data_IF_757127100557
#
_entry.id   IF_757127100557
#
_cell.length_a   1.000
_cell.length_b   1.000
_cell.length_c   1.000
_cell.angle_alpha   90.00
_cell.angle_beta   90.00
_cell.angle_gamma   90.00
#
_symmetry.space_group_name_H-M   'P 1'
#
loop_
_entity.id
_entity.type
_entity.pdbx_description
1 polymer ?
#
# COMPACT_ATOMS: atom_id res chain seq x y z
N UNK A 1 19.98 16.93 1.62
CA UNK A 1 18.96 16.20 2.29
C UNK A 1 18.25 15.63 1.23
N UNK A 2 18.37 13.89 1.98
CA UNK A 2 17.90 13.05 1.30
C UNK A 2 16.50 13.20 1.27
N UNK A 3 15.65 12.50 -0.34
CA UNK A 3 14.16 11.94 -0.02
C UNK A 3 14.11 10.94 0.90
N UNK A 4 12.45 11.33 1.70
CA UNK A 4 12.61 10.60 3.18
C UNK A 4 10.97 10.30 2.59
N UNK A 5 9.99 10.33 1.32
CA UNK A 5 9.14 9.32 1.35
C UNK A 5 7.83 9.72 -0.07
N UNK A 6 7.41 9.17 -0.71
CA UNK A 6 6.98 9.22 -1.75
C UNK A 6 6.23 10.33 -2.04
N UNK A 7 5.48 10.82 -1.35
CA UNK A 7 4.80 12.12 -1.52
C UNK A 7 5.64 13.67 -1.28
N UNK A 8 7.26 13.49 -1.24
CA UNK A 8 8.01 14.59 -1.84
C UNK A 8 7.88 15.26 -3.23
N UNK A 9 7.68 16.04 -3.71
CA UNK A 9 7.87 16.64 -5.50
C UNK A 9 9.29 16.06 -5.56
N UNK A 10 9.39 16.01 -7.11
CA UNK A 10 8.54 15.98 -8.15
C UNK A 10 8.24 14.04 -7.91
N UNK A 11 6.75 13.71 -8.02
CA UNK A 11 6.28 12.65 -7.73
C UNK A 11 6.79 11.49 -8.79
N UNK A 12 7.13 10.32 -8.27
CA UNK A 12 7.78 9.34 -9.32
C UNK A 12 6.58 9.14 -10.48
N UNK A 13 7.04 8.54 -11.90
CA UNK A 13 6.27 8.60 -12.87
C UNK A 13 5.41 7.29 -12.68
N UNK A 14 6.15 6.28 -11.89
CA UNK A 14 5.10 5.03 -11.72
C UNK A 14 4.17 5.00 -10.65
N UNK A 15 4.67 5.82 -9.66
CA UNK A 15 3.51 6.26 -8.68
C UNK A 15 2.12 7.06 -9.18
N UNK A 16 1.81 7.85 -10.28
CA UNK A 16 0.87 8.66 -10.62
C UNK A 16 0.38 7.61 -11.87
N UNK A 17 1.49 6.78 -12.80
CA UNK A 17 0.72 5.89 -13.61
C UNK A 17 -0.46 4.66 -12.67
N UNK A 18 0.16 4.23 -11.75
CA UNK A 18 -0.30 3.05 -10.39
C UNK A 18 -1.84 4.16 -10.47
N UNK A 19 -1.76 5.03 -9.69
CA UNK A 19 -2.91 6.09 -9.35
C UNK A 19 -4.05 5.91 -10.62
N UNK A 20 -3.75 6.73 -11.55
CA UNK A 20 -4.67 6.99 -12.71
C UNK A 20 -5.10 5.72 -12.85
N UNK A 21 -4.29 4.48 -13.25
CA UNK A 21 -4.80 3.31 -13.60
C UNK A 21 -5.82 2.64 -12.49
N UNK A 22 -5.68 2.50 -11.43
CA UNK A 22 -6.24 2.34 -10.17
C UNK A 22 -7.72 3.10 -10.41
N UNK A 23 -7.74 4.31 -10.34
CA UNK A 23 -9.03 5.28 -10.77
C UNK A 23 -9.55 4.78 -12.41
N UNK A 24 -9.35 4.68 -12.93
CA UNK A 24 -9.79 4.39 -14.39
C UNK A 24 -10.46 2.97 -14.00
N UNK A 25 -9.75 1.92 -13.71
CA UNK A 25 -10.15 0.20 -13.40
C UNK A 25 -11.37 0.33 -12.66
N UNK A 26 -11.32 1.04 -11.73
CA UNK A 26 -12.70 1.69 -10.44
C UNK A 26 -13.72 2.26 -11.03
N UNK A 27 -13.63 2.90 -12.06
CA UNK A 27 -14.77 3.68 -12.63
C UNK A 27 -15.45 2.31 -13.39
N UNK A 28 -14.42 2.02 -14.32
CA UNK A 28 -14.57 1.33 -15.61
C UNK A 28 -15.55 -0.09 -14.47
N UNK A 29 -14.98 -0.27 -13.37
CA UNK A 29 -15.80 -1.67 -12.73
C UNK A 29 -17.21 -0.87 -12.19
N UNK A 30 -17.34 0.30 -11.95
CA UNK A 30 -18.61 0.22 -11.15
C UNK A 30 -19.93 1.41 -12.32
N UNK A 31 -19.44 1.43 -13.35
CA UNK A 31 -20.01 2.69 -14.42
C UNK A 31 -20.56 1.12 -15.28
N UNK A 32 -19.67 0.38 -15.34
CA UNK A 32 -20.08 -0.74 -16.50
C UNK A 32 -20.35 -2.15 -16.14
N UNK A 33 -19.28 -2.41 -14.90
CA UNK A 33 -19.42 -3.81 -15.23
C UNK A 33 -20.08 -4.28 -13.93
N UNK A 34 -20.44 -3.41 -12.79
CA UNK A 34 -21.50 -3.64 -11.83
C UNK A 34 -22.87 -3.58 -12.28
N UNK A 35 -23.36 -2.57 -13.37
CA UNK A 35 -24.90 -2.65 -13.83
C UNK A 35 -25.52 -3.95 -14.85
N UNK A 36 -24.55 -4.45 -15.08
CA UNK A 36 -24.51 -5.46 -16.14
C UNK A 36 -24.31 -6.66 -15.37
N UNK A 37 -24.49 -7.00 -14.13
CA UNK A 37 -24.61 -8.22 -13.45
C UNK A 37 -25.79 -8.97 -13.39
N UNK A 38 -27.06 -7.98 -13.75
CA UNK A 38 -28.18 -8.96 -14.18
C UNK A 38 -29.22 -9.17 -13.02
N UNK A 39 -28.51 -9.69 -11.84
CA UNK A 39 -29.15 -10.27 -10.65
C UNK A 39 -28.46 -9.55 -9.42
N UNK A 40 -29.39 -8.87 -8.62
CA UNK A 40 -29.60 -8.17 -7.78
C UNK A 40 -28.62 -8.82 -6.66
N UNK A 41 -28.43 -10.16 -6.03
CA UNK A 41 -27.96 -10.67 -5.42
C UNK A 41 -25.69 -10.66 -5.97
N UNK A 42 -26.03 -11.05 -7.31
CA UNK A 42 -24.29 -11.15 -7.89
C UNK A 42 -24.17 -9.48 -7.92
N UNK A 43 -24.94 -8.74 -8.41
CA UNK A 43 -24.52 -7.00 -8.01
C UNK A 43 -23.75 -6.80 -6.84
N UNK A 44 -24.86 -6.72 -5.41
CA UNK A 44 -24.01 -6.57 -4.08
C UNK A 44 -23.25 -7.14 -3.62
N UNK A 45 -22.54 -8.67 -4.11
CA UNK A 45 -21.77 -9.13 -3.80
C UNK A 45 -20.42 -8.83 -4.44
N UNK A 46 -20.61 -8.20 -5.72
CA UNK A 46 -19.87 -8.08 -6.58
C UNK A 46 -19.11 -6.54 -6.00
N UNK A 47 -20.19 -5.98 -5.93
CA UNK A 47 -19.72 -4.09 -5.47
C UNK A 47 -19.05 -4.42 -3.77
N UNK A 48 -19.76 -5.32 -2.94
CA UNK A 48 -18.97 -5.24 -1.48
C UNK A 48 -17.60 -6.05 -1.70
N UNK A 49 -17.39 -7.12 -2.10
CA UNK A 49 -16.27 -7.34 -2.35
C UNK A 49 -15.13 -6.34 -3.27
N UNK A 50 -15.40 -6.20 -4.32
CA UNK A 50 -14.59 -5.01 -5.18
C UNK A 50 -14.47 -3.85 -4.22
N UNK A 51 -15.44 -3.02 -3.96
CA UNK A 51 -15.25 -2.15 -2.77
C UNK A 51 -14.57 -2.13 -1.89
N UNK A 52 -14.34 -3.12 -1.10
CA UNK A 52 -13.63 -3.56 0.00
C UNK A 52 -11.84 -4.00 -0.43
N UNK A 53 -11.52 -4.78 -1.47
CA UNK A 53 -10.53 -4.94 -2.23
C UNK A 53 -10.03 -3.54 -2.72
N UNK A 54 -11.05 -2.15 -3.41
CA UNK A 54 -10.35 -1.08 -3.86
C UNK A 54 -10.18 -0.49 -2.81
N UNK A 55 -10.63 -0.28 -1.48
CA UNK A 55 -10.44 0.35 -0.46
C UNK A 55 -8.84 -0.26 -0.04
N UNK A 56 -8.69 -1.71 -0.02
CA UNK A 56 -7.76 -2.35 0.82
C UNK A 56 -6.44 -1.76 0.05
N UNK A 57 -6.40 -1.82 -1.24
CA UNK A 57 -5.62 -1.27 -2.41
C UNK A 57 -4.99 0.08 -2.32
N UNK A 58 -6.11 0.72 -1.80
CA UNK A 58 -5.81 2.44 -1.84
C UNK A 58 -4.97 2.67 -0.37
N UNK A 59 -5.49 1.84 0.58
CA UNK A 59 -4.49 1.87 1.86
C UNK A 59 -3.21 1.30 1.61
N UNK A 60 -3.14 0.41 0.91
CA UNK A 60 -1.46 -0.14 0.80
C UNK A 60 -0.82 1.00 0.00
N UNK A 61 -1.92 1.64 -1.16
CA UNK A 61 -1.26 2.62 -2.28
C UNK A 61 -0.83 3.68 -1.14
N UNK A 62 -1.49 4.54 -0.21
CA UNK A 62 -0.72 5.22 0.81
C UNK A 62 -0.17 4.78 1.69
N UNK A 63 -0.51 3.88 2.27
CA UNK A 63 1.08 3.39 2.92
C UNK A 63 2.47 2.71 2.38
N UNK A 64 2.07 2.79 1.24
CA UNK A 64 3.94 2.19 1.09
C UNK A 64 4.44 3.49 0.30
N UNK A 65 3.37 4.62 -0.13
CA UNK A 65 3.89 5.51 -0.46
C UNK A 65 4.45 6.69 0.36
N UNK A 66 4.27 6.61 1.94
CA UNK A 66 4.27 7.12 3.02
C UNK A 66 5.43 6.42 3.93
N UNK A 67 5.81 5.25 3.23
CA UNK A 67 7.08 4.51 4.20
C UNK A 67 8.22 5.33 3.79
N UNK A 68 9.07 5.25 4.93
CA UNK A 68 10.42 6.11 4.43
C UNK A 68 11.36 5.15 4.83
N UNK A 69 12.18 4.98 3.67
CA UNK A 69 12.67 3.83 3.55
C UNK A 69 14.30 3.84 4.90
N UNK A 70 14.23 5.22 5.38
CA UNK A 70 15.03 5.67 6.44
C UNK A 70 14.36 5.83 7.76
N UNK A 71 12.87 5.09 7.94
CA UNK A 71 12.17 4.98 8.75
C UNK A 71 13.35 4.68 10.05
N UNK A 72 13.85 5.26 11.35
CA UNK A 72 14.40 4.45 11.90
C UNK A 72 13.80 3.84 13.10
N UNK A 73 12.50 3.10 13.08
CA UNK A 73 11.97 1.93 13.38
C UNK A 73 12.81 0.57 13.40
N UNK A 74 12.79 0.45 11.56
CA UNK A 74 14.24 -0.54 11.57
C UNK A 74 15.38 -0.43 11.42
N UNK A 75 15.61 0.35 11.99
CA UNK A 75 17.26 0.69 12.26
C UNK A 75 17.65 0.23 13.53
N UNK A 76 16.24 0.43 14.53
CA UNK A 76 16.03 0.50 16.33
C UNK A 76 15.92 -1.23 16.33
N UNK A 77 15.71 -1.92 15.29
CA UNK A 77 15.05 -3.42 15.38
C UNK A 77 16.79 -4.29 15.09
N UNK A 78 17.33 -3.69 14.05
CA UNK A 78 18.85 -3.97 13.76
C UNK A 78 19.80 -3.95 14.66
N UNK A 79 19.68 -2.84 15.45
CA UNK A 79 20.46 -2.27 16.52
C UNK A 79 20.18 -3.04 18.04
N UNK A 80 19.12 -3.20 18.13
CA UNK A 80 18.33 -4.39 19.54
C UNK A 80 19.34 -6.13 19.08
N UNK A 81 18.94 -6.40 17.92
CA UNK A 81 19.33 -7.85 17.39
C UNK A 81 21.03 -7.58 17.35
N UNK A 82 21.45 -6.61 17.24
CA UNK A 82 23.34 -6.48 17.17
C UNK A 82 23.19 -6.51 19.20
N UNK A 83 22.71 -5.86 19.57
CA UNK A 83 23.27 -5.71 21.07
C UNK A 83 22.83 -6.62 21.39
N UNK A 84 21.94 -7.49 21.28
CA UNK A 84 21.56 -8.98 22.28
C UNK A 84 22.74 -9.95 21.64
N UNK A 85 22.96 -10.04 20.40
CA UNK A 85 24.51 -11.11 19.92
C UNK A 85 25.32 -10.50 20.42
N UNK A 86 25.54 -9.40 20.88
CA UNK A 86 27.14 -8.74 21.79
C UNK A 86 26.79 -9.60 22.83
N UNK A 87 25.87 -9.43 23.88
CA UNK A 87 25.95 -9.48 25.00
C UNK A 87 26.29 -11.23 25.06
N UNK A 88 25.46 -12.40 24.37
CA UNK A 88 25.02 -13.52 24.66
C UNK A 88 27.02 -13.89 23.92
N UNK A 89 27.99 -12.83 23.19
CA UNK A 89 28.72 -13.68 22.58
C UNK A 89 30.03 -12.88 23.91
N UNK A 90 29.57 -12.36 24.94
CA UNK A 90 30.62 -11.83 26.22
C UNK A 90 30.50 -13.12 27.23
N UNK A 91 29.41 -13.84 27.60
CA UNK A 91 28.96 -14.81 28.44
C UNK A 91 29.10 -16.24 28.41
N UNK A 92 30.49 -16.78 27.60
CA UNK A 92 30.90 -18.04 27.06
C UNK A 92 32.33 -17.63 27.54
#
# INVERSE_FOLDING_TARGET
MARRHGWELPAHTFQVVAITVFFLLSVAFYAFFAPFLGKDIYEYVAIGIYSFLAFGVFILYVRCTAIDPADPGILIEADKTSAYRSHNGTDL
#
